data_IF_479410077938
#
_entry.id   IF_479410077938
#
_cell.length_a   1.000
_cell.length_b   1.000
_cell.length_c   1.000
_cell.angle_alpha   90.00
_cell.angle_beta   90.00
_cell.angle_gamma   90.00
#
_symmetry.space_group_name_H-M   'P 1'
#
loop_
_entity.id
_entity.type
_entity.pdbx_description
1 polymer ?
#
# COMPACT_ATOMS: atom_id res chain seq x y z
N UNK A 1 -22.91 -5.05 -21.54
CA UNK A 1 -23.05 -5.31 -20.58
C UNK A 1 -21.87 -5.63 -19.26
N UNK A 2 -21.76 -4.19 -18.59
CA UNK A 2 -20.60 -3.96 -17.98
C UNK A 2 -20.86 -4.80 -16.61
N UNK A 3 -19.59 -5.91 -16.99
CA UNK A 3 -18.86 -6.18 -15.90
C UNK A 3 -17.98 -5.49 -15.11
N UNK A 4 -18.58 -4.66 -14.41
CA UNK A 4 -17.71 -3.95 -13.26
C UNK A 4 -17.52 -5.31 -12.03
N UNK A 5 -17.06 -5.85 -11.99
CA UNK A 5 -16.67 -7.19 -11.10
C UNK A 5 -16.47 -6.04 -9.78
N UNK A 6 -17.53 -6.41 -9.03
CA UNK A 6 -17.92 -6.03 -7.43
C UNK A 6 -16.98 -6.22 -7.19
N UNK A 7 -15.74 -5.89 -7.20
CA UNK A 7 -13.60 -7.01 -6.54
C UNK A 7 -13.95 -6.25 -5.49
N UNK A 8 -14.29 -7.58 -4.67
CA UNK A 8 -13.86 -7.70 -3.20
C UNK A 8 -12.70 -7.12 -3.43
N UNK A 9 -12.91 -6.07 -2.34
CA UNK A 9 -11.66 -5.26 -2.23
C UNK A 9 -10.70 -6.03 -1.61
N UNK A 10 -10.09 -6.29 -2.87
CA UNK A 10 -8.70 -6.97 -3.10
C UNK A 10 -7.82 -7.22 -1.50
N UNK A 11 -6.96 -8.23 -1.12
CA UNK A 11 -6.41 -8.26 0.10
C UNK A 11 -5.22 -7.06 0.14
N UNK A 12 -4.65 -6.71 -1.44
CA UNK A 12 -4.37 -5.23 -1.20
C UNK A 12 -4.93 -4.57 -1.12
N UNK A 13 -6.37 -3.71 -1.24
CA UNK A 13 -7.12 -2.66 -1.17
C UNK A 13 -7.66 -2.56 0.23
N UNK A 14 -7.36 -3.81 1.07
CA UNK A 14 -7.81 -3.61 2.44
C UNK A 14 -6.45 -3.10 2.86
N UNK A 15 -5.14 -3.84 2.59
CA UNK A 15 -4.07 -3.55 3.12
C UNK A 15 -3.83 -2.47 3.25
N UNK A 16 -3.81 -1.36 1.43
CA UNK A 16 -3.37 -0.30 1.78
C UNK A 16 -4.07 0.72 2.38
N UNK A 17 -5.53 0.88 2.47
CA UNK A 17 -6.29 1.72 3.54
C UNK A 17 -5.66 0.98 4.84
N UNK A 18 -5.84 0.18 5.29
CA UNK A 18 -4.92 0.40 6.78
C UNK A 18 -3.47 0.66 7.25
N UNK A 19 -2.62 0.82 6.12
CA UNK A 19 -1.41 0.62 6.18
C UNK A 19 -1.58 2.33 5.99
N UNK A 20 -1.92 3.28 5.31
CA UNK A 20 -2.56 4.33 4.61
C UNK A 20 -2.63 4.85 6.33
N UNK A 21 -3.62 4.45 6.83
CA UNK A 21 -4.20 4.50 8.48
C UNK A 21 -3.58 4.68 9.20
N UNK A 22 -2.26 3.35 9.11
CA UNK A 22 -1.15 3.38 10.12
C UNK A 22 -0.25 4.56 10.05
N UNK A 23 0.23 4.81 8.80
CA UNK A 23 1.21 5.74 8.46
C UNK A 23 0.65 7.54 8.91
N UNK A 24 -0.34 7.35 8.69
CA UNK A 24 -0.70 8.90 8.72
C UNK A 24 -1.07 8.93 10.35
N UNK A 25 -1.26 8.15 11.32
CA UNK A 25 -1.28 8.12 12.51
C UNK A 25 -0.23 8.60 13.49
N UNK A 26 0.88 7.77 12.49
CA UNK A 26 2.46 7.88 13.01
C UNK A 26 2.66 9.22 12.72
N UNK A 27 2.51 9.62 11.59
CA UNK A 27 3.13 11.23 11.18
C UNK A 27 1.90 11.84 10.41
N UNK A 28 0.72 12.42 11.24
CA UNK A 28 0.08 13.28 10.46
C UNK A 28 0.21 14.30 9.00
N UNK A 29 1.45 14.90 9.45
CA UNK A 29 1.97 15.61 8.24
C UNK A 29 2.37 14.80 6.47
N UNK A 30 2.60 13.66 6.59
CA UNK A 30 2.79 12.88 5.38
C UNK A 30 1.58 13.02 4.46
N UNK A 31 2.33 13.44 3.00
CA UNK A 31 1.30 13.35 2.28
C UNK A 31 0.59 12.12 1.69
N UNK A 32 -0.50 12.02 1.59
CA UNK A 32 -1.43 10.50 0.79
C UNK A 32 -0.70 9.99 -0.36
N UNK A 33 -0.24 10.47 -1.01
CA UNK A 33 1.20 10.07 -1.77
C UNK A 33 2.38 8.90 -1.44
N UNK A 34 3.04 9.77 -0.35
CA UNK A 34 4.02 9.12 0.45
C UNK A 34 3.74 7.97 1.17
N UNK A 35 2.38 8.52 1.97
CA UNK A 35 1.58 7.39 2.66
C UNK A 35 1.83 6.01 2.07
N UNK A 36 0.52 5.90 0.74
CA UNK A 36 0.50 5.32 -0.18
C UNK A 36 1.76 4.47 -1.35
N UNK A 37 2.88 5.14 -1.31
CA UNK A 37 3.82 4.88 -1.75
C UNK A 37 4.34 4.06 -0.71
N UNK A 38 4.43 4.04 0.57
CA UNK A 38 4.75 3.25 2.03
C UNK A 38 4.21 2.48 2.35
N UNK A 39 3.14 2.65 1.88
CA UNK A 39 1.98 1.27 1.83
C UNK A 39 2.44 0.20 1.26
N UNK A 40 2.29 0.64 -0.27
CA UNK A 40 2.65 -0.18 -1.68
C UNK A 40 3.62 -1.19 -1.89
N UNK A 41 5.08 -0.56 -0.76
CA UNK A 41 6.24 -1.10 -0.33
C UNK A 41 6.46 -1.94 0.40
N UNK A 42 5.21 -1.90 1.46
CA UNK A 42 5.25 -2.76 3.09
C UNK A 42 4.52 -3.73 2.33
N UNK A 43 3.19 -4.10 1.14
CA UNK A 43 2.68 -4.78 0.66
C UNK A 43 2.99 -5.61 -0.02
N UNK A 44 4.56 -5.06 -0.98
CA UNK A 44 5.71 -5.87 -1.35
C UNK A 44 6.34 -6.42 -0.73
N UNK A 45 6.90 -6.18 0.39
CA UNK A 45 7.49 -6.47 1.56
C UNK A 45 7.38 -7.75 2.16
N UNK A 46 5.87 -8.15 2.14
CA UNK A 46 5.29 -9.07 2.67
C UNK A 46 6.07 -10.59 2.03
N UNK A 47 6.53 -11.54 3.39
CA UNK A 47 7.56 -12.56 2.73
C UNK A 47 6.70 -13.50 1.80
N UNK A 48 5.48 -13.26 1.15
CA UNK A 48 4.75 -14.59 0.53
C UNK A 48 5.11 -13.96 -1.47
N UNK A 49 5.64 -12.56 -1.19
CA UNK A 49 5.43 -12.14 -2.63
C UNK A 49 7.46 -11.88 -2.92
N UNK A 50 8.04 -12.50 -3.06
CA UNK A 50 9.50 -12.72 -4.01
C UNK A 50 9.12 -12.35 -5.62
N UNK A 51 9.26 -10.83 -5.33
CA UNK A 51 9.27 -9.81 -6.37
C UNK A 51 10.49 -8.93 -6.60
N UNK A 52 11.89 -8.87 -6.60
CA UNK A 52 12.40 -7.93 -6.13
C UNK A 52 12.08 -6.73 -6.83
N UNK A 53 12.25 -5.95 -7.18
CA UNK A 53 11.94 -3.86 -7.51
C UNK A 53 12.93 -3.36 -6.20
N UNK A 54 13.88 -3.15 -6.35
CA UNK A 54 15.05 -2.11 -5.66
C UNK A 54 14.22 -0.76 -5.08
N UNK A 55 14.34 -0.69 -3.82
CA UNK A 55 14.10 0.34 -2.57
C UNK A 55 15.12 0.96 -2.14
N UNK A 56 15.75 1.70 -3.37
CA UNK A 56 16.75 3.11 -3.01
C UNK A 56 15.41 4.02 -3.22
N UNK A 57 15.24 4.30 -2.00
CA UNK A 57 14.45 5.78 -1.84
C UNK A 57 15.35 6.23 -0.03
N UNK A 58 16.57 6.43 -0.11
CA UNK A 58 16.94 7.14 0.80
C UNK A 58 15.87 8.47 1.14
N UNK A 59 15.52 8.92 2.59
CA UNK A 59 15.83 9.74 3.56
C UNK A 59 16.08 9.63 4.67
#
# INVERSE_FOLDING_TARGET
>A
MGKKQQRTPSAYNRFIKEEIRRIKANNPEISHREAFSNAAKNWAHLPHTQFGLTLNDTA
#
